data_IF_648075069701
#
_entry.id   IF_648075069701
#
_cell.length_a   1.000
_cell.length_b   1.000
_cell.length_c   1.000
_cell.angle_alpha   90.00
_cell.angle_beta   90.00
_cell.angle_gamma   90.00
#
_symmetry.space_group_name_H-M   'P 1'
#
loop_
_entity.id
_entity.type
_entity.pdbx_description
1 polymer ?
#
# COMPACT_ATOMS: atom_id res chain seq x y z
N UNK A 1 -44.92 -16.71 -46.29
CA UNK A 1 -44.87 -16.17 -44.66
C UNK A 1 -43.17 -16.47 -44.89
N UNK A 2 -42.27 -14.92 -44.41
CA UNK A 2 -42.18 -13.37 -44.92
C UNK A 2 -40.84 -13.73 -45.01
N UNK A 3 -40.80 -12.60 -46.27
CA UNK A 3 -40.53 -11.37 -46.53
C UNK A 3 -39.15 -10.84 -45.52
N UNK A 4 -37.86 -10.21 -45.72
CA UNK A 4 -37.41 -9.58 -47.39
C UNK A 4 -36.14 -8.99 -46.85
N UNK A 5 -35.08 -9.02 -48.01
CA UNK A 5 -33.87 -8.18 -47.94
C UNK A 5 -33.54 -6.94 -47.67
N UNK A 6 -32.45 -6.23 -47.29
CA UNK A 6 -31.90 -5.44 -47.50
C UNK A 6 -30.20 -5.34 -47.46
N UNK A 7 -28.90 -5.03 -47.86
CA UNK A 7 -28.29 -4.45 -48.87
C UNK A 7 -27.75 -3.05 -48.29
N UNK A 8 -26.72 -3.27 -48.06
CA UNK A 8 -25.67 -1.69 -48.26
C UNK A 8 -25.95 -0.81 -48.53
N UNK A 9 -25.91 0.25 -47.98
CA UNK A 9 -25.87 1.71 -48.80
C UNK A 9 -24.60 2.67 -47.80
N UNK A 10 -23.80 3.10 -49.08
CA UNK A 10 -22.27 3.47 -48.16
C UNK A 10 -22.52 5.16 -48.97
N UNK A 11 -22.30 5.96 -48.22
CA UNK A 11 -22.18 7.73 -48.23
C UNK A 11 -20.77 7.83 -47.91
N UNK A 12 -20.22 8.21 -48.80
CA UNK A 12 -19.32 9.53 -48.06
C UNK A 12 -19.58 10.83 -48.24
N UNK A 13 -18.59 11.41 -47.49
CA UNK A 13 -18.14 13.40 -47.46
C UNK A 13 -18.98 14.37 -47.09
N UNK A 14 -19.33 14.94 -45.81
CA UNK A 14 -19.05 16.33 -45.88
C UNK A 14 -18.27 17.16 -44.79
N UNK A 15 -17.34 17.39 -44.67
CA UNK A 15 -17.08 18.50 -44.44
C UNK A 15 -17.40 20.00 -44.04
N UNK A 16 -17.76 20.38 -42.77
CA UNK A 16 -17.16 22.06 -42.42
C UNK A 16 -17.06 22.63 -40.86
N UNK A 17 -16.31 23.25 -40.75
CA UNK A 17 -15.42 24.11 -39.73
C UNK A 17 -16.23 24.81 -38.83
N UNK A 18 -15.41 24.89 -37.80
CA UNK A 18 -15.79 25.90 -36.30
C UNK A 18 -17.16 26.14 -35.76
N UNK A 19 -16.93 25.81 -34.35
CA UNK A 19 -16.67 26.80 -33.28
C UNK A 19 -16.48 26.53 -31.89
N UNK A 20 -15.25 26.79 -31.14
CA UNK A 20 -14.83 26.38 -29.83
C UNK A 20 -15.52 25.91 -28.70
N UNK A 21 -15.21 25.86 -27.93
CA UNK A 21 -15.83 25.45 -26.67
C UNK A 21 -14.66 24.74 -25.91
N UNK A 22 -13.81 25.54 -25.15
CA UNK A 22 -13.01 25.32 -24.80
C UNK A 22 -13.27 24.18 -23.15
N UNK A 23 -12.87 23.40 -22.85
CA UNK A 23 -13.16 22.47 -21.32
C UNK A 23 -11.82 22.04 -21.53
N UNK A 24 -10.33 22.24 -20.75
CA UNK A 24 -9.79 21.02 -20.05
C UNK A 24 -10.63 19.92 -19.27
N UNK A 25 -9.92 19.57 -20.07
CA UNK A 25 -10.15 17.70 -19.03
C UNK A 25 -9.17 17.60 -17.86
N UNK A 26 -9.34 18.00 -16.70
CA UNK A 26 -8.71 17.64 -15.77
C UNK A 26 -8.45 16.29 -15.59
N UNK A 27 -7.59 15.53 -16.76
CA UNK A 27 -7.51 14.30 -16.22
C UNK A 27 -6.09 14.12 -15.27
N UNK A 28 -6.31 14.20 -13.68
CA UNK A 28 -5.16 14.22 -13.09
C UNK A 28 -4.73 13.14 -12.99
N UNK A 29 -3.11 13.04 -13.69
CA UNK A 29 -2.84 11.94 -14.02
C UNK A 29 -2.65 10.82 -12.77
N UNK A 30 -2.89 10.00 -12.26
CA UNK A 30 -2.27 8.94 -11.03
C UNK A 30 -1.08 8.49 -11.56
N UNK A 31 0.14 8.83 -11.07
CA UNK A 31 1.52 8.85 -11.31
C UNK A 31 2.45 7.67 -10.78
N UNK A 32 2.60 6.57 -11.35
CA UNK A 32 2.57 5.42 -11.26
C UNK A 32 4.08 5.41 -10.94
N UNK A 33 4.55 5.91 -10.57
CA UNK A 33 6.21 5.74 -10.19
C UNK A 33 6.52 4.13 -9.87
N UNK A 34 6.63 3.64 -10.90
CA UNK A 34 7.17 1.85 -10.97
C UNK A 34 8.75 2.68 -10.31
N UNK A 35 8.96 2.25 -9.49
CA UNK A 35 10.62 1.40 -9.53
C UNK A 35 10.79 0.73 -10.00
N UNK A 36 11.59 0.91 -11.64
CA UNK A 36 11.82 -0.04 -12.69
C UNK A 36 12.90 -1.26 -12.02
N UNK A 37 12.48 -2.29 -11.40
CA UNK A 37 12.45 -3.60 -11.45
C UNK A 37 12.00 -3.80 -13.18
N UNK A 38 13.46 -4.14 -14.03
CA UNK A 38 13.02 -4.25 -15.48
C UNK A 38 12.07 -5.52 -15.57
N UNK A 39 11.16 -5.78 -15.87
CA UNK A 39 10.17 -6.67 -16.85
C UNK A 39 8.92 -7.49 -16.24
N UNK A 40 8.92 -6.27 -15.22
CA UNK A 40 7.63 -7.69 -14.35
C UNK A 40 6.66 -6.66 -14.08
N UNK A 41 5.35 -7.11 -14.69
CA UNK A 41 4.05 -6.38 -14.83
C UNK A 41 3.61 -7.78 -13.82
N UNK A 42 3.29 -7.38 -12.05
CA UNK A 42 3.10 -8.19 -11.58
C UNK A 42 1.53 -8.51 -12.14
N UNK A 43 0.84 -10.05 -11.89
CA UNK A 43 -0.62 -9.99 -11.86
C UNK A 43 -1.20 -9.45 -10.54
N UNK A 44 -2.60 -9.38 -10.15
CA UNK A 44 -3.20 -8.58 -9.48
C UNK A 44 -4.34 -9.78 -9.47
N UNK A 45 -4.09 -11.18 -8.03
CA UNK A 45 -5.48 -11.79 -8.21
C UNK A 45 -6.89 -10.89 -8.07
N UNK A 46 -7.91 -11.14 -8.42
CA UNK A 46 -8.86 -10.88 -8.33
C UNK A 46 -9.83 -10.23 -6.94
N UNK A 47 -9.03 -11.58 -6.15
CA UNK A 47 -9.80 -11.43 -4.91
C UNK A 47 -8.84 -10.64 -4.25
N UNK A 48 -7.40 -9.85 -4.22
CA UNK A 48 -7.30 -8.96 -4.15
C UNK A 48 -7.37 -7.65 -4.99
N UNK A 49 -8.19 -7.71 -5.72
CA UNK A 49 -8.21 -6.75 -6.79
C UNK A 49 -8.60 -4.89 -5.65
N UNK A 50 -9.86 -5.41 -4.78
CA UNK A 50 -10.39 -4.68 -3.75
C UNK A 50 -9.16 -4.15 -2.71
N UNK A 51 -8.61 -4.53 -2.43
CA UNK A 51 -7.31 -4.56 -0.96
C UNK A 51 -7.97 -4.41 0.45
N UNK A 52 -7.46 -4.26 0.90
CA UNK A 52 -7.71 -3.44 2.44
C UNK A 52 -7.31 -2.61 2.76
N UNK A 53 -7.98 -1.72 3.94
CA UNK A 53 -7.58 -0.73 4.23
C UNK A 53 -7.09 -0.85 5.50
N UNK A 54 -6.20 -0.05 5.86
CA UNK A 54 -5.26 -0.32 6.83
C UNK A 54 -5.32 1.48 7.62
N UNK A 55 -5.40 1.85 9.24
CA UNK A 55 -5.49 2.82 10.23
C UNK A 55 -3.92 2.61 11.18
N UNK A 56 -3.07 1.69 10.72
CA UNK A 56 -1.44 1.60 11.25
C UNK A 56 -1.37 0.53 10.85
N UNK A 57 0.02 -0.17 11.29
CA UNK A 57 1.12 -1.68 11.40
C UNK A 57 1.83 -1.52 12.73
N UNK A 58 1.46 -2.79 13.23
CA UNK A 58 2.79 -3.04 14.10
C UNK A 58 3.95 -4.00 13.21
N UNK A 59 5.15 -3.54 13.82
CA UNK A 59 6.16 -3.70 12.85
C UNK A 59 7.14 -5.00 13.94
N UNK A 60 7.23 -6.33 13.86
CA UNK A 60 8.08 -7.15 14.56
C UNK A 60 9.12 -7.67 13.66
N UNK A 61 10.09 -7.66 14.72
CA UNK A 61 11.33 -8.36 13.90
C UNK A 61 11.55 -10.39 14.53
N UNK A 62 11.44 -11.01 13.44
CA UNK A 62 11.86 -11.99 13.82
C UNK A 62 12.99 -13.00 13.50
N UNK A 63 13.17 -14.22 13.90
CA UNK A 63 14.58 -14.36 13.37
C UNK A 63 14.99 -14.20 11.79
N UNK A 64 14.31 -14.93 10.89
CA UNK A 64 14.53 -14.54 9.37
C UNK A 64 13.75 -13.44 8.72
N UNK A 65 12.74 -12.86 8.94
CA UNK A 65 11.50 -12.64 8.41
C UNK A 65 11.04 -10.90 9.16
N UNK A 66 11.09 -10.03 8.80
CA UNK A 66 10.10 -9.12 9.73
C UNK A 66 8.85 -9.64 9.15
N UNK A 67 7.52 -9.52 10.76
CA UNK A 67 6.17 -9.41 10.46
C UNK A 67 5.32 -7.83 10.38
N UNK A 68 4.98 -7.64 9.35
CA UNK A 68 4.06 -6.40 9.34
C UNK A 68 2.47 -6.40 9.36
N UNK A 69 2.19 -6.59 10.77
CA UNK A 69 0.40 -6.25 10.98
C UNK A 69 -0.18 -5.17 11.03
N UNK A 70 -0.79 -4.83 9.65
CA UNK A 70 -1.79 -4.13 9.00
C UNK A 70 -2.83 -4.03 10.32
N UNK A 71 -2.85 -2.76 10.71
CA UNK A 71 -4.54 -3.31 11.59
C UNK A 71 -5.37 -1.78 11.10
N UNK A 72 -6.73 -1.71 11.93
CA UNK A 72 -8.00 -1.56 11.06
C UNK A 72 -8.49 -1.19 12.90
N UNK A 73 -8.23 -0.01 13.14
CA UNK A 73 -8.82 0.68 14.88
C UNK A 73 -9.88 1.80 14.27
N UNK A 74 -11.18 1.37 14.28
CA UNK A 74 -12.17 1.99 13.95
C UNK A 74 -13.11 2.23 15.01
N UNK A 75 -12.67 1.27 16.29
CA UNK A 75 -13.89 1.04 17.90
C UNK A 75 -13.21 -0.44 18.35
N UNK A 76 -13.34 -0.38 19.49
CA UNK A 76 -13.37 -1.73 19.89
C UNK A 76 -14.07 -2.72 19.51
N UNK A 77 -13.47 -4.26 19.37
CA UNK A 77 -12.18 -4.22 19.31
C UNK A 77 -10.98 -4.10 17.87
N UNK A 78 -9.94 -3.65 17.85
CA UNK A 78 -8.97 -3.66 16.82
C UNK A 78 -8.88 -4.58 15.90
N UNK A 79 -9.16 -5.08 14.70
CA UNK A 79 -8.94 -5.67 13.85
C UNK A 79 -7.72 -5.69 12.90
N UNK A 80 -6.54 -7.11 12.97
CA UNK A 80 -5.57 -7.83 12.42
C UNK A 80 -6.08 -7.57 10.64
N UNK A 81 -5.96 -6.67 9.74
CA UNK A 81 -6.68 -6.71 8.54
C UNK A 81 -6.04 -7.72 7.49
N UNK A 82 -4.24 -7.14 7.43
CA UNK A 82 -3.27 -8.01 6.76
C UNK A 82 -1.74 -8.51 7.35
N UNK A 83 -1.82 -9.64 7.56
CA UNK A 83 -0.15 -9.91 8.16
C UNK A 83 0.90 -9.76 6.78
N UNK A 84 1.63 -9.28 6.76
CA UNK A 84 2.72 -9.13 5.82
C UNK A 84 4.35 -10.01 6.28
N UNK A 85 4.42 -10.83 6.12
CA UNK A 85 5.78 -11.45 6.35
C UNK A 85 7.14 -10.93 5.12
N UNK A 86 8.00 -10.31 5.02
CA UNK A 86 9.33 -9.88 5.01
C UNK A 86 10.20 -10.48 5.12
N UNK A 87 11.52 -11.29 4.39
CA UNK A 87 12.62 -11.36 4.40
C UNK A 87 13.67 -10.24 4.99
N UNK A 88 14.15 -10.16 5.89
CA UNK A 88 15.21 -8.89 6.53
C UNK A 88 15.44 -8.09 5.32
N UNK A 89 16.13 -8.61 4.20
CA UNK A 89 16.63 -8.08 3.15
C UNK A 89 15.59 -6.95 2.52
N UNK A 90 14.42 -7.35 2.29
CA UNK A 90 13.39 -6.46 1.68
C UNK A 90 13.30 -5.43 2.21
N UNK A 91 13.90 -5.10 3.78
CA UNK A 91 13.38 -4.02 4.91
C UNK A 91 13.92 -2.51 4.07
N UNK A 92 15.19 -2.76 3.72
CA UNK A 92 15.77 -1.30 3.63
C UNK A 92 15.05 -0.75 2.32
N UNK A 93 14.95 -1.80 1.52
CA UNK A 93 14.29 -1.36 0.25
C UNK A 93 12.71 -0.90 0.37
N UNK A 94 11.83 -1.09 1.27
CA UNK A 94 11.11 -0.67 1.58
C UNK A 94 10.85 0.14 2.31
N UNK A 95 11.46 0.78 3.23
CA UNK A 95 11.93 1.98 4.44
C UNK A 95 12.52 3.27 3.20
N UNK A 96 13.23 2.58 1.60
CA UNK A 96 13.73 3.17 0.71
C UNK A 96 12.78 3.91 0.17
N UNK A 97 12.22 2.95 -0.64
CA UNK A 97 10.93 3.15 -1.43
C UNK A 97 9.83 4.01 -0.95
N UNK A 98 9.28 4.29 0.50
CA UNK A 98 8.20 4.48 1.39
C UNK A 98 8.88 6.11 1.32
N UNK A 99 10.39 6.23 2.02
CA UNK A 99 10.53 7.51 2.35
C UNK A 99 10.68 8.29 0.88
N UNK A 100 10.89 7.46 -0.55
CA UNK A 100 10.54 8.36 -1.50
C UNK A 100 9.66 8.66 -1.75
N UNK A 101 8.48 8.11 -2.04
CA UNK A 101 7.28 8.27 -2.24
C UNK A 101 6.50 9.28 -1.10
N UNK A 102 6.94 9.18 -0.01
CA UNK A 102 6.19 9.99 1.08
C UNK A 102 7.19 11.83 0.35
N UNK A 103 8.37 11.76 0.22
CA UNK A 103 8.80 12.87 -0.03
C UNK A 103 8.19 13.40 -1.81
N UNK A 104 7.83 12.71 -2.73
CA UNK A 104 7.22 13.03 -3.50
C UNK A 104 5.94 13.25 -3.38
N UNK A 105 5.33 12.98 -2.59
CA UNK A 105 3.97 13.35 -1.88
C UNK A 105 3.77 14.42 -1.95
N UNK A 106 4.67 14.99 -0.57
CA UNK A 106 5.01 16.06 0.39
C UNK A 106 5.58 17.32 -1.26
N UNK A 107 6.52 17.33 -1.57
CA UNK A 107 6.37 17.76 -2.99
C UNK A 107 5.00 18.39 -4.10
N UNK A 108 4.21 17.23 -4.04
CA UNK A 108 2.75 17.84 -4.75
C UNK A 108 1.79 18.07 -3.84
N UNK A 109 1.70 17.80 -2.92
CA UNK A 109 0.74 18.35 -2.12
C UNK A 109 0.68 18.75 -0.98
N UNK A 110 2.42 18.94 -0.27
CA UNK A 110 2.25 19.27 0.84
C UNK A 110 2.31 17.99 1.84
N UNK A 111 2.61 18.40 3.19
CA UNK A 111 2.88 17.51 4.53
C UNK A 111 1.43 17.07 4.52
N UNK A 112 1.49 15.61 4.79
CA UNK A 112 0.36 14.81 4.91
C UNK A 112 0.00 15.58 6.43
N UNK A 113 -1.86 15.66 6.71
CA UNK A 113 -2.30 15.99 7.98
C UNK A 113 -1.47 15.35 9.25
N UNK A 114 -1.16 16.03 10.36
CA UNK A 114 -0.63 15.26 11.83
C UNK A 114 -1.40 15.03 12.62
N UNK A 115 -1.68 13.87 12.85
CA UNK A 115 -2.83 12.75 13.69
C UNK A 115 -2.64 13.61 14.64
N UNK A 116 -4.00 13.53 15.61
CA UNK A 116 -3.64 13.80 17.05
C UNK A 116 -3.03 12.80 17.78
N UNK A 117 -2.41 13.65 18.88
CA UNK A 117 -0.96 13.03 19.55
C UNK A 117 -2.40 11.76 21.09
N UNK A 118 -1.91 10.66 20.85
CA UNK A 118 -2.92 10.46 22.25
C UNK A 118 -2.52 10.90 23.41
N UNK A 119 -3.92 10.89 24.44
CA UNK A 119 -3.27 12.13 25.38
C UNK A 119 -2.19 11.21 26.10
N UNK A 120 -1.14 12.04 26.60
CA UNK A 120 -0.27 11.37 27.68
C UNK A 120 -0.43 10.82 29.02
N UNK A 121 -1.94 10.85 29.36
CA UNK A 121 -2.35 10.10 30.89
C UNK A 121 -2.68 9.05 30.68
N UNK A 122 -2.50 8.39 29.77
CA UNK A 122 -2.68 6.88 29.61
C UNK A 122 -1.43 5.88 29.61
N UNK A 123 -1.10 4.80 30.06
CA UNK A 123 -0.12 3.66 29.88
C UNK A 123 -0.28 3.50 28.42
N UNK A 124 0.47 3.62 27.64
CA UNK A 124 0.53 3.01 26.07
C UNK A 124 0.55 1.48 26.60
N UNK A 125 -0.44 0.96 25.62
CA UNK A 125 -0.19 -0.79 25.74
C UNK A 125 1.17 -1.36 25.30
N UNK A 126 1.10 -2.18 25.55
CA UNK A 126 2.20 -3.34 25.47
C UNK A 126 1.43 -4.21 24.03
N UNK A 127 2.94 -4.28 23.48
CA UNK A 127 2.38 -5.12 21.64
C UNK A 127 1.88 -6.65 22.55
N UNK A 128 2.32 -7.05 23.51
CA UNK A 128 0.88 -8.10 24.15
C UNK A 128 -0.17 -7.77 24.36
N UNK A 129 -0.69 -6.38 24.97
CA UNK A 129 -2.14 -6.44 25.18
C UNK A 129 -2.75 -5.51 24.07
N UNK A 130 -1.64 -5.27 22.91
CA UNK A 130 -2.35 -5.05 21.67
C UNK A 130 -3.20 -6.71 20.95
N UNK A 131 -1.94 -7.67 21.21
CA UNK A 131 -2.75 -8.36 20.15
C UNK A 131 -4.16 -9.33 21.17
N UNK A 132 -4.05 -9.16 22.36
CA UNK A 132 -5.10 -10.06 23.64
C UNK A 132 -6.59 -9.30 23.36
N UNK A 133 -6.31 -7.93 22.80
CA UNK A 133 -7.66 -7.27 22.32
C UNK A 133 -8.54 -7.03 21.03
N UNK A 134 -7.40 -7.78 20.04
CA UNK A 134 -7.09 -7.87 18.74
C UNK A 134 -8.13 -8.79 18.00
N UNK A 135 -8.75 -8.64 17.26
CA UNK A 135 -9.53 -10.07 16.16
C UNK A 135 -8.77 -10.15 15.31
N UNK A 136 -8.44 -11.59 15.13
CA UNK A 136 -7.50 -11.75 14.06
C UNK A 136 -8.43 -12.83 13.19
N UNK A 137 -8.26 -12.33 11.83
CA UNK A 137 -9.20 -13.55 10.56
C UNK A 137 -7.67 -14.51 10.58
N UNK A 138 -8.89 -15.79 10.21
CA UNK A 138 -7.91 -17.56 9.77
C UNK A 138 -7.22 -17.18 8.77
N UNK A 139 -7.29 -16.26 7.92
CA UNK A 139 -6.89 -16.33 6.70
C UNK A 139 -5.31 -15.26 7.19
N UNK A 140 -5.06 -14.76 7.91
CA UNK A 140 -4.12 -13.83 8.51
C UNK A 140 -3.18 -14.61 9.65
N UNK A 141 -3.59 -15.87 10.16
CA UNK A 141 -2.47 -16.42 10.72
C UNK A 141 -1.74 -16.85 10.05
N UNK A 142 -1.34 -17.15 9.20
CA UNK A 142 -0.04 -17.70 8.32
C UNK A 142 0.73 -16.77 7.70
N UNK A 143 -0.12 -15.27 7.33
CA UNK A 143 0.15 -13.87 6.87
C UNK A 143 0.39 -14.38 5.66
N UNK A 144 1.42 -13.38 4.59
CA UNK A 144 1.33 -13.04 3.33
C UNK A 144 2.20 -13.14 2.81
N UNK A 145 3.27 -13.79 2.64
CA UNK A 145 4.64 -13.63 1.99
C UNK A 145 4.97 -12.60 0.73
N UNK A 146 5.95 -11.87 1.08
CA UNK A 146 6.43 -10.97 -0.35
C UNK A 146 7.78 -10.50 0.01
N UNK A 147 8.22 -10.60 -1.47
CA UNK A 147 9.99 -9.78 -1.40
C UNK A 147 10.03 -8.97 -2.20
N UNK A 148 9.06 -8.09 -1.92
CA UNK A 148 8.66 -6.73 -2.77
C UNK A 148 7.75 -5.80 -2.38
N UNK A 149 7.65 -4.75 -2.63
CA UNK A 149 6.35 -3.78 -2.80
C UNK A 149 6.66 -2.58 -3.49
N UNK A 150 5.41 -1.91 -4.32
CA UNK A 150 5.29 -1.64 -5.37
C UNK A 150 4.29 -0.55 -4.43
N UNK A 151 4.58 0.63 -4.74
CA UNK A 151 3.68 2.10 -3.89
C UNK A 151 3.35 3.09 -4.77
N UNK A 152 2.12 3.57 -4.60
CA UNK A 152 1.66 4.43 -5.35
C UNK A 152 0.89 5.33 -4.35
N UNK A 153 0.28 6.43 -4.35
CA UNK A 153 -0.28 7.74 -4.10
C UNK A 153 -1.30 8.48 -4.47
N UNK A 154 -2.46 8.92 -4.02
CA UNK A 154 -2.87 9.96 -4.36
C UNK A 154 -2.73 11.24 -3.01
N UNK A 155 -3.89 12.47 -3.10
CA UNK A 155 -3.62 13.36 -2.53
C UNK A 155 -4.55 12.64 -0.86
N UNK A 156 -5.11 11.70 -1.06
CA UNK A 156 -5.70 11.25 0.56
C UNK A 156 -5.10 9.93 0.48
N UNK A 157 -4.71 8.99 0.02
CA UNK A 157 -4.40 7.59 0.00
C UNK A 157 -2.77 7.00 -0.57
N UNK A 158 -2.17 6.07 0.30
CA UNK A 158 -0.86 5.50 -0.01
C UNK A 158 -1.77 4.15 -0.49
N UNK A 159 -1.14 3.43 -1.30
CA UNK A 159 -1.38 2.36 -2.05
C UNK A 159 0.07 1.13 -2.14
N UNK A 160 -0.26 0.39 -1.07
CA UNK A 160 0.71 -0.88 -0.68
C UNK A 160 0.66 -2.22 -1.73
N UNK A 161 1.31 -2.24 -3.00
CA UNK A 161 0.70 -3.71 -3.65
C UNK A 161 2.12 -4.82 -3.11
N UNK A 162 2.27 -5.14 -1.61
CA UNK A 162 3.27 -6.10 -1.72
C UNK A 162 3.13 -7.95 -2.82
N UNK A 163 4.47 -8.02 -2.97
CA UNK A 163 4.87 -8.62 -4.55
C UNK A 163 5.35 -10.19 -4.18
N UNK A 164 4.97 -11.29 -4.44
CA UNK A 164 5.54 -11.91 -4.67
C UNK A 164 6.56 -12.44 -6.24
N UNK A 165 7.77 -13.02 -6.07
CA UNK A 165 8.50 -13.31 -7.42
C UNK A 165 8.57 -14.89 -8.22
N UNK A 166 7.42 -15.50 -7.77
CA UNK A 166 7.59 -16.81 -8.23
C UNK A 166 7.38 -16.71 -9.79
N UNK A 167 8.06 -17.98 -10.53
CA UNK A 167 8.16 -17.98 -11.64
C UNK A 167 6.80 -18.97 -11.65
N UNK A 168 5.95 -18.27 -13.25
CA UNK A 168 6.62 -17.63 -13.88
C UNK A 168 6.11 -16.31 -14.07
N UNK A 169 5.41 -15.52 -13.15
CA UNK A 169 4.86 -14.45 -13.51
C UNK A 169 5.00 -13.56 -11.90
N UNK A 170 5.51 -12.43 -11.39
CA UNK A 170 4.96 -12.06 -10.09
C UNK A 170 3.74 -12.20 -9.99
N UNK A 171 3.19 -11.87 -8.46
CA UNK A 171 1.78 -11.36 -8.01
C UNK A 171 1.43 -10.60 -7.07
N UNK A 172 0.83 -9.70 -6.97
CA UNK A 172 0.81 -8.93 -5.90
C UNK A 172 0.42 -10.25 -4.70
N UNK A 173 0.78 -10.14 -3.68
CA UNK A 173 0.20 -11.28 -2.74
C UNK A 173 -0.59 -10.14 -1.87
N UNK A 174 -0.42 -9.24 -1.73
CA UNK A 174 -1.58 -8.30 -0.61
C UNK A 174 -1.30 -6.83 -1.00
N UNK A 175 -3.00 -6.02 -0.90
CA UNK A 175 -2.61 -4.75 -1.44
C UNK A 175 -3.50 -4.41 -0.35
N UNK A 176 -2.77 -3.37 0.52
CA UNK A 176 -3.26 -2.61 1.52
C UNK A 176 -3.32 -1.18 1.31
N UNK A 177 -4.35 -0.27 1.77
CA UNK A 177 -4.78 0.84 1.13
C UNK A 177 -4.15 1.83 2.89
N UNK A 178 -4.01 2.92 2.82
CA UNK A 178 -3.62 3.89 3.97
C UNK A 178 -3.79 5.55 3.89
N UNK A 179 -4.59 5.88 4.45
CA UNK A 179 -4.37 7.56 4.44
C UNK A 179 -3.23 8.07 4.40
N UNK A 180 -2.70 9.14 4.17
CA UNK A 180 -1.62 10.16 4.27
C UNK A 180 -1.37 10.05 5.46
N UNK A 181 -1.95 10.71 6.24
CA UNK A 181 -2.08 10.57 7.49
C UNK A 181 -1.25 9.66 8.46
N UNK A 182 -1.53 8.37 7.86
CA UNK A 182 -0.71 7.63 9.15
C UNK A 182 0.46 6.56 8.04
N UNK A 183 1.01 6.84 6.99
CA UNK A 183 2.23 6.82 6.20
C UNK A 183 3.53 7.21 7.05
N UNK A 184 3.56 8.23 7.62
CA UNK A 184 4.80 8.46 8.48
C UNK A 184 5.08 7.78 9.92
N UNK A 185 4.15 7.69 10.41
CA UNK A 185 4.18 6.77 11.42
C UNK A 185 4.76 5.59 11.29
N UNK A 186 3.91 5.31 10.36
CA UNK A 186 4.35 3.71 9.69
C UNK A 186 5.88 3.79 9.38
N UNK A 187 6.39 4.62 8.08
CA UNK A 187 8.03 4.82 8.06
C UNK A 187 8.80 5.04 9.34
N UNK A 188 8.52 5.79 10.09
CA UNK A 188 8.96 6.14 11.69
C UNK A 188 9.34 3.99 12.29
N UNK A 189 7.90 3.39 12.36
CA UNK A 189 7.35 2.52 12.79
C UNK A 189 8.88 1.15 12.00
N UNK A 190 9.15 1.04 10.54
CA UNK A 190 9.57 0.19 9.83
C UNK A 190 11.39 0.81 10.41
N UNK A 191 11.79 2.39 10.42
CA UNK A 191 12.88 2.85 10.29
C UNK A 191 13.70 2.26 11.85
N UNK A 192 12.71 2.46 13.06
CA UNK A 192 13.05 2.24 14.56
C UNK A 192 13.57 0.59 14.74
N UNK A 193 12.36 -0.65 14.14
CA UNK A 193 12.34 -1.52 13.86
C UNK A 193 13.60 -2.19 13.33
N UNK A 194 13.93 -1.84 11.83
CA UNK A 194 15.61 -2.21 11.29
C UNK A 194 16.70 -1.58 11.78
N UNK A 195 16.48 -0.52 12.78
CA UNK A 195 18.02 -0.20 13.20
C UNK A 195 17.86 -1.04 14.66
N UNK A 196 17.09 -1.69 15.42
CA UNK A 196 17.05 -2.52 16.49
C UNK A 196 17.37 -3.79 16.07
N UNK A 197 16.83 -4.37 14.51
CA UNK A 197 17.49 -5.37 14.01
C UNK A 197 19.06 -5.47 13.39
N UNK A 198 19.28 -4.45 13.02
CA UNK A 198 20.76 -3.86 12.97
C UNK A 198 21.72 -3.75 14.06
N UNK A 199 21.49 -3.11 15.28
CA UNK A 199 21.64 -3.09 16.39
C UNK A 199 21.19 -3.65 17.33
N UNK A 200 21.25 -5.12 17.55
CA UNK A 200 20.70 -5.50 18.70
C UNK A 200 20.72 -5.45 19.77
N UNK A 201 21.82 -4.60 20.78
CA UNK A 201 22.43 -4.40 21.68
C UNK A 201 22.71 -2.85 21.78
N UNK A 202 22.37 -1.81 22.19
CA UNK A 202 23.38 -0.03 21.82
C UNK A 202 23.74 -0.38 23.57
N UNK A 203 23.57 -1.50 24.10
CA UNK A 203 23.84 -0.62 25.77
C UNK A 203 24.24 -2.44 26.83
N UNK A 204 25.50 -3.37 26.14
CA UNK A 204 26.36 -3.73 27.29
C UNK A 204 27.86 -3.70 26.99
N UNK A 205 27.91 -2.32 27.98
CA UNK A 205 29.22 -1.30 28.70
C UNK A 205 29.51 -2.34 29.71
N UNK A 206 30.21 -3.16 30.16
CA UNK A 206 30.92 -3.63 31.54
C UNK A 206 31.41 -2.53 32.10
#
# INVERSE_FOLDING_TARGET
MTSIEKTEERVTLSNNDDESGDRPDSETPGMNQKVQVPGVTARVPTSLGNGVMSTGAIVMNGPHTFVLDFIQQMGAPTHLVRRVVLPHEVMPKLIQALTQNLSNYEGQFGPPMKLPKPSPSGKRPSVQELYDQMKIDENEFGGHFAEGVMIRHSAADFCFDFVTQFFPNAAVSSRIFMSAPHVPPLLEALKVNYDKFKNPNPGTDD
#
